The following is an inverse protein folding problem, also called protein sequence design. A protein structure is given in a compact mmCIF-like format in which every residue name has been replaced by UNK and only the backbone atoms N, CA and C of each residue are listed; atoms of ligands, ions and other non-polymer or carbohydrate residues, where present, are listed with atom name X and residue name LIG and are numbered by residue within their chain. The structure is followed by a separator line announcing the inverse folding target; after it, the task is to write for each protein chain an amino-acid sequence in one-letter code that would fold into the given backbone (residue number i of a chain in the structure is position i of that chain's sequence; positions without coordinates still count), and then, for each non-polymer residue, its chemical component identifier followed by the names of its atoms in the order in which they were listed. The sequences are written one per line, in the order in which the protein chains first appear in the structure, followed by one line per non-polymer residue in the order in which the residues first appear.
data_IF_770001592758
#
_entry.id   IF_770001592758
#
_cell.length_a   1.000
_cell.length_b   1.000
_cell.length_c   1.000
_cell.angle_alpha   90.00
_cell.angle_beta   90.00
_cell.angle_gamma   90.00
#
_symmetry.space_group_name_H-M   'P 1'
#
loop_
_entity.id
_entity.type
_entity.pdbx_description
1 polymer ?
#
# COMPACT_ATOMS: atom_id res chain seq x y z
N UNK A 1 -12.67 -10.34 14.79
CA UNK A 1 -13.22 -10.13 14.04
C UNK A 1 -11.92 -10.17 13.18
N UNK A 2 -11.42 -10.81 11.86
CA UNK A 2 -10.37 -10.54 10.99
C UNK A 2 -10.49 -9.39 10.03
N UNK A 3 -9.82 -8.02 10.67
CA UNK A 3 -9.49 -6.50 9.97
C UNK A 3 -8.03 -6.69 9.02
N UNK A 4 -8.63 -6.46 7.64
CA UNK A 4 -7.92 -6.41 6.37
C UNK A 4 -7.51 -4.85 6.67
N UNK A 5 -6.53 -4.35 5.93
CA UNK A 5 -6.05 -3.30 5.53
C UNK A 5 -5.09 -3.12 4.22
N UNK A 6 -6.01 -2.39 3.67
CA UNK A 6 -5.82 -2.07 1.80
C UNK A 6 -4.64 -0.83 2.25
N UNK A 7 -3.46 -0.57 1.66
CA UNK A 7 -2.75 0.33 2.29
C UNK A 7 -2.03 0.75 0.46
N UNK A 8 -1.80 2.32 0.67
CA UNK A 8 -1.48 2.65 -0.61
C UNK A 8 -0.19 3.38 -0.12
N UNK A 9 1.04 3.34 -0.50
CA UNK A 9 2.38 3.90 -0.57
C UNK A 9 2.77 4.73 -1.97
N UNK A 10 3.09 5.98 -1.36
CA UNK A 10 3.45 6.57 -2.42
C UNK A 10 5.02 7.03 -2.37
N UNK A 11 5.71 6.15 -2.89
CA UNK A 11 7.73 6.29 -3.44
C UNK A 11 8.06 7.66 -3.66
N UNK A 12 9.10 7.89 -3.40
CA UNK A 12 10.12 8.98 -3.87
C UNK A 12 10.26 9.29 -5.73
N UNK A 13 9.91 8.28 -6.26
CA UNK A 13 9.81 7.60 -7.72
C UNK A 13 8.65 8.24 -8.36
N UNK A 14 7.40 9.14 -7.23
CA UNK A 14 6.09 9.42 -7.99
C UNK A 14 5.24 7.67 -8.28
N UNK A 15 6.04 6.45 -8.32
CA UNK A 15 5.56 5.32 -7.78
C UNK A 15 4.55 4.92 -6.63
N UNK A 16 3.61 4.14 -7.39
CA UNK A 16 2.39 3.95 -5.82
C UNK A 16 2.30 2.33 -6.01
N UNK A 17 2.22 2.35 -4.70
CA UNK A 17 2.70 0.63 -4.38
C UNK A 17 1.38 0.57 -3.28
N UNK A 18 0.86 -0.71 -3.57
CA UNK A 18 -1.04 -0.98 -3.28
C UNK A 18 -0.40 -2.57 -2.46
N UNK A 19 -0.84 -2.81 -1.33
CA UNK A 19 -0.85 -3.93 -0.96
C UNK A 19 -1.87 -3.71 0.33
N UNK A 20 -2.19 -4.96 0.65
CA UNK A 20 -2.64 -5.57 1.85
C UNK A 20 -2.07 -5.89 2.69
N UNK A 21 -2.64 -5.87 4.06
CA UNK A 21 -2.12 -6.37 5.58
C UNK A 21 -3.59 -6.78 6.22
N UNK A 22 -2.99 -7.70 7.44
CA UNK A 22 -3.89 -7.61 8.61
C UNK A 22 -2.85 -6.61 9.87
N UNK A 23 -2.09 -6.71 9.44
CA UNK A 23 -0.92 -5.46 10.71
C UNK A 23 -0.08 -4.21 9.92
N UNK A 24 -1.15 -3.87 9.89
CA UNK A 24 -0.69 -2.46 9.48
C UNK A 24 0.03 -2.06 10.39
N UNK A 25 -0.29 -1.55 11.75
CA UNK A 25 0.62 -0.71 12.94
C UNK A 25 1.66 -1.61 12.92
N UNK A 26 1.88 -2.95 12.98
CA UNK A 26 3.03 -3.41 13.04
C UNK A 26 4.12 -3.04 12.06
N UNK A 27 3.60 -3.25 10.65
CA UNK A 27 4.51 -2.92 9.54
C UNK A 27 4.94 -1.58 9.42
N UNK A 28 4.35 -0.52 9.88
CA UNK A 28 4.75 0.96 9.56
C UNK A 28 5.65 1.23 10.85
N UNK A 29 5.45 0.18 12.15
CA UNK A 29 6.17 0.26 12.91
C UNK A 29 7.49 -0.05 12.64
N UNK A 30 8.08 -1.31 12.11
CA UNK A 30 8.99 -1.96 11.72
C UNK A 30 9.26 -1.36 10.47
N UNK A 31 8.59 -0.27 9.80
CA UNK A 31 9.59 0.48 8.81
C UNK A 31 9.62 2.11 9.38
N UNK A 32 9.21 2.58 10.46
CA UNK A 32 9.45 3.69 11.28
C UNK A 32 10.75 3.57 11.93
N UNK A 33 10.52 2.23 12.73
CA UNK A 33 11.67 2.19 13.28
C UNK A 33 13.05 1.68 12.88
N UNK A 34 13.06 1.78 11.34
CA UNK A 34 13.79 1.92 10.39
C UNK A 34 15.15 0.05 10.31
N UNK A 35 13.88 -0.35 10.74
CA UNK A 35 14.31 -2.42 11.18
C UNK A 35 14.42 -3.23 9.91
N UNK A 36 14.60 -2.81 8.61
CA UNK A 36 14.47 -4.02 7.71
C UNK A 36 15.11 -2.92 6.28
N UNK A 37 16.41 -3.25 5.94
CA UNK A 37 17.57 -3.24 5.51
C UNK A 37 16.85 -2.28 3.80
N UNK A 38 15.83 -3.04 3.24
CA UNK A 38 15.71 -2.89 1.76
C UNK A 38 14.66 -1.89 1.37
N UNK A 39 14.87 -1.18 2.37
CA UNK A 39 13.58 0.67 2.06
C UNK A 39 14.63 1.00 2.21
N UNK A 40 15.91 1.02 2.39
CA UNK A 40 17.02 2.06 2.95
C UNK A 40 16.91 2.98 1.57
N UNK A 41 16.90 2.74 0.08
CA UNK A 41 17.00 3.82 -0.90
C UNK A 41 15.79 3.76 -1.44
N UNK A 42 14.80 3.56 -1.58
CA UNK A 42 13.18 3.81 -1.86
C UNK A 42 12.57 3.90 -0.41
N UNK A 43 13.08 5.14 0.29
CA UNK A 43 11.77 5.41 1.58
C UNK A 43 10.27 5.46 0.79
N UNK A 44 9.48 4.89 1.08
CA UNK A 44 8.08 5.15 0.90
C UNK A 44 7.64 6.33 2.06
N UNK A 45 7.77 7.28 1.11
CA UNK A 45 7.73 9.15 1.38
C UNK A 45 6.25 9.07 2.35
N UNK A 46 5.27 8.43 2.05
CA UNK A 46 3.66 8.94 2.47
C UNK A 46 3.23 7.67 2.23
N UNK A 47 2.32 7.72 3.26
CA UNK A 47 0.93 6.74 3.26
C UNK A 47 0.17 7.83 2.60
N UNK A 48 -0.02 7.37 1.35
CA UNK A 48 -1.13 8.14 0.34
C UNK A 48 -2.65 8.18 1.01
N UNK A 49 -3.02 6.03 1.20
CA UNK A 49 -4.21 6.00 0.97
C UNK A 49 -4.03 4.65 2.48
N UNK A 50 -5.40 4.03 3.45
CA UNK A 50 -5.62 3.40 3.74
C UNK A 50 -6.85 3.03 3.88
N UNK A 51 -7.19 2.36 3.84
CA UNK A 51 -8.82 1.49 4.10
C UNK A 51 -8.74 0.52 4.74
N UNK A 52 -9.46 0.06 5.44
CA UNK A 52 -9.80 -1.11 6.58
C UNK A 52 -11.19 -1.89 5.95
N UNK A 53 -11.44 -3.16 6.23
CA UNK A 53 -11.97 -3.82 5.42
C UNK A 53 -12.04 -5.39 6.49
N UNK A 54 -13.89 -5.36 6.60
CA UNK A 54 -13.67 -6.85 8.02
C UNK A 54 -13.67 -7.95 6.91
N UNK A 55 -13.33 -7.86 5.58
CA UNK A 55 -14.00 -8.91 4.68
C UNK A 55 -12.43 -9.11 3.73
N UNK A 56 -11.66 -10.31 3.74
CA UNK A 56 -11.02 -10.18 3.06
C UNK A 56 -11.27 -10.53 1.14
N UNK A 57 -12.92 -10.77 0.53
CA UNK A 57 -12.88 -10.67 -0.24
C UNK A 57 -12.95 -9.19 -0.67
N UNK A 58 -13.49 -8.21 0.25
CA UNK A 58 -13.91 -6.80 -0.07
C UNK A 58 -12.37 -6.51 0.00
N UNK A 59 -11.17 -6.68 0.51
CA UNK A 59 -10.13 -6.11 0.61
C UNK A 59 -9.68 -6.35 -0.66
N UNK A 60 -9.25 -7.32 -1.24
CA UNK A 60 -8.81 -7.92 -2.62
C UNK A 60 -9.49 -7.11 -3.39
N UNK A 61 -11.10 -7.57 -4.07
CA UNK A 61 -11.92 -6.84 -4.43
C UNK A 61 -11.19 -5.11 -4.66
N UNK A 62 -11.08 -4.41 -3.29
CA UNK A 62 -10.83 -3.01 -3.74
C UNK A 62 -9.38 -2.94 -4.19
N UNK A 63 -8.13 -4.02 -3.48
CA UNK A 63 -7.21 -3.81 -4.12
C UNK A 63 -7.07 -4.18 -5.78
N UNK A 64 -7.61 -4.77 -6.44
CA UNK A 64 -8.11 -4.98 -7.84
C UNK A 64 -8.72 -3.55 -8.40
N UNK A 65 -9.67 -3.28 -7.87
CA UNK A 65 -9.87 -1.71 -8.01
C UNK A 65 -9.20 -1.20 -8.14
N UNK A 66 -8.46 -0.50 -7.03
CA UNK A 66 -7.59 0.69 -6.63
C UNK A 66 -6.13 0.56 -7.91
N UNK A 67 -5.96 -1.17 -7.78
CA UNK A 67 -4.55 -1.25 -8.96
C UNK A 67 -5.32 -1.26 -10.47
N UNK A 68 -6.34 -1.38 -10.94
CA UNK A 68 -7.28 -1.32 -11.83
C UNK A 68 -6.97 0.57 -11.92
N UNK A 69 -7.37 1.30 -11.07
CA UNK A 69 -7.34 2.62 -11.52
C UNK A 69 -5.90 3.26 -11.63
N UNK A 70 -5.01 3.27 -10.60
CA UNK A 70 -3.69 3.28 -10.96
C UNK A 70 -2.71 2.54 -11.89
N UNK A 71 -2.83 1.62 -12.22
CA UNK A 71 -2.04 0.97 -13.45
C UNK A 71 -2.61 1.78 -14.99
N UNK A 72 -4.03 1.82 -14.81
CA UNK A 72 -5.06 2.19 -16.40
C UNK A 72 -3.97 4.24 -16.43
N UNK A 73 -4.19 4.91 -15.27
CA UNK A 73 -3.55 5.93 -15.15
C UNK A 73 -1.99 6.02 -15.64
N UNK A 74 -0.56 4.78 -15.56
CA UNK A 74 0.12 4.75 -16.52
C UNK A 74 0.44 4.02 -17.94
N UNK A 75 -0.72 4.62 -18.17
CA UNK A 75 -0.67 3.92 -19.92
C UNK A 75 -1.11 5.45 -20.41
N UNK A 76 -1.35 6.54 -19.54
CA UNK A 76 -0.85 8.00 -20.85
C UNK A 76 0.06 8.62 -20.19
N UNK A 77 1.35 8.16 -20.58
CA UNK A 77 2.74 9.01 -20.43
C UNK A 77 3.45 8.43 -21.75
N UNK A 78 3.06 8.76 -22.73
CA UNK A 78 3.91 9.17 -23.73
C UNK A 78 4.67 10.36 -23.92
#
# INVERSE_FOLDING_TARGET
MKTYYVYLLKCADNSYYSSITRHLSKRMQEHKAGKRNNTRNRRPVQLAQCLEFNSLSQAVSSELSLKNQFVSSSRQFE
#
